data_IF_095375633339
#
_entry.id   IF_095375633339
#
_cell.length_a   1.000
_cell.length_b   1.000
_cell.length_c   1.000
_cell.angle_alpha   90.00
_cell.angle_beta   90.00
_cell.angle_gamma   90.00
#
_symmetry.space_group_name_H-M   'P 1'
#
loop_
_entity.id
_entity.type
_entity.pdbx_description
1 polymer ?
#
# COMPACT_ATOMS: atom_id res chain seq x y z
N UNK A 1 -3.58 10.51 -28.94
CA UNK A 1 -3.49 10.08 -27.68
C UNK A 1 -3.61 11.03 -26.35
N UNK A 2 -4.78 11.10 -26.04
CA UNK A 2 -4.93 11.87 -24.32
C UNK A 2 -4.00 11.54 -23.65
N UNK A 3 -2.86 12.32 -23.18
CA UNK A 3 -2.10 11.92 -21.88
C UNK A 3 -2.71 11.75 -20.65
N UNK A 4 -2.49 10.37 -20.00
CA UNK A 4 -3.08 9.87 -18.91
C UNK A 4 -2.61 10.79 -17.50
N UNK A 5 -2.66 11.79 -17.79
CA UNK A 5 -2.39 12.60 -16.44
C UNK A 5 -2.28 11.76 -15.19
N UNK A 6 -3.50 11.14 -14.66
CA UNK A 6 -3.16 10.24 -13.88
C UNK A 6 -1.94 9.41 -13.49
N UNK A 7 -2.02 8.24 -14.64
CA UNK A 7 -0.85 7.42 -14.80
C UNK A 7 0.57 8.41 -14.49
N UNK A 8 0.38 9.50 -15.15
CA UNK A 8 2.13 10.21 -15.23
C UNK A 8 2.29 10.44 -14.22
N UNK A 9 1.06 11.44 -13.19
CA UNK A 9 1.35 12.00 -11.70
C UNK A 9 1.52 11.05 -10.94
N UNK A 10 1.02 9.63 -11.22
CA UNK A 10 1.22 8.49 -9.76
C UNK A 10 2.80 8.14 -10.45
N UNK A 11 2.96 7.99 -11.61
CA UNK A 11 4.53 7.15 -11.72
C UNK A 11 5.46 8.29 -11.28
N UNK A 12 5.12 9.72 -11.23
CA UNK A 12 6.30 10.68 -10.44
C UNK A 12 6.17 9.77 -8.97
N UNK A 13 5.25 10.06 -8.56
CA UNK A 13 5.60 9.38 -6.85
C UNK A 13 5.94 8.12 -6.83
N UNK A 14 5.92 7.07 -7.69
CA UNK A 14 6.39 5.75 -7.57
C UNK A 14 7.94 5.97 -7.86
N UNK A 15 8.71 7.01 -8.87
CA UNK A 15 10.14 7.13 -9.04
C UNK A 15 10.47 7.61 -7.76
N UNK A 16 9.97 8.14 -6.95
CA UNK A 16 10.48 9.07 -5.80
C UNK A 16 10.28 8.82 -4.20
N UNK A 17 10.23 7.00 -4.61
CA UNK A 17 9.96 6.57 -3.50
C UNK A 17 11.21 6.20 -2.49
N UNK A 18 11.13 6.18 -0.94
CA UNK A 18 11.80 6.31 0.07
C UNK A 18 11.79 5.00 0.92
N UNK A 19 13.10 4.92 1.36
CA UNK A 19 13.04 3.03 1.72
C UNK A 19 12.72 3.72 2.96
N UNK A 20 12.96 4.57 3.79
CA UNK A 20 12.59 4.89 5.38
C UNK A 20 11.34 4.47 5.50
N UNK A 21 9.90 4.78 5.18
CA UNK A 21 8.61 4.58 5.07
C UNK A 21 8.52 3.30 4.89
N UNK A 22 9.50 1.84 5.01
CA UNK A 22 9.07 0.52 5.09
C UNK A 22 9.48 0.70 6.81
N UNK A 23 9.63 1.60 7.48
CA UNK A 23 10.13 1.51 9.15
C UNK A 23 7.99 2.11 9.59
N UNK A 24 7.81 2.44 9.17
CA UNK A 24 6.23 2.93 9.43
C UNK A 24 5.50 1.57 9.39
N UNK A 25 5.92 0.64 8.82
CA UNK A 25 5.22 -1.12 9.03
C UNK A 25 6.08 -1.83 10.01
N UNK A 26 7.60 -1.67 10.14
CA UNK A 26 7.94 -2.75 10.80
C UNK A 26 7.88 -2.60 12.00
N UNK A 27 7.28 -4.14 11.94
CA UNK A 27 6.90 -4.03 13.66
C UNK A 27 5.48 -4.00 14.11
N UNK A 28 4.59 -3.47 13.35
CA UNK A 28 3.12 -3.06 13.30
C UNK A 28 2.23 -4.10 12.47
N UNK A 29 2.10 -4.93 12.97
CA UNK A 29 1.17 -6.26 12.44
C UNK A 29 -0.71 -5.72 11.70
N UNK A 30 -1.14 -4.67 12.46
CA UNK A 30 -2.09 -4.09 12.22
C UNK A 30 -1.76 -3.36 10.56
N UNK A 31 -1.06 -2.76 10.68
CA UNK A 31 -0.56 -2.63 9.50
C UNK A 31 -0.71 -3.00 8.27
N UNK A 32 0.71 -4.16 8.52
CA UNK A 32 0.85 -5.13 7.51
C UNK A 32 -0.42 -5.76 7.39
N UNK A 33 -1.69 -6.10 7.86
CA UNK A 33 -2.50 -6.23 7.80
C UNK A 33 -3.21 -6.04 6.51
N UNK A 34 -3.34 -4.42 6.91
CA UNK A 34 -3.77 -3.33 6.05
C UNK A 34 -3.11 -3.60 4.93
N UNK A 35 -1.77 -3.43 4.66
CA UNK A 35 -1.03 -3.13 3.57
C UNK A 35 -1.09 -4.56 2.84
N UNK A 36 -1.25 -6.00 3.28
CA UNK A 36 -1.64 -6.88 2.70
C UNK A 36 -2.69 -7.35 2.05
N UNK A 37 -4.04 -6.17 2.69
CA UNK A 37 -5.41 -6.29 2.27
C UNK A 37 -5.67 -5.21 0.91
N UNK A 38 -4.56 -4.49 1.02
CA UNK A 38 -4.82 -3.03 0.14
C UNK A 38 -4.43 -3.59 -1.37
N UNK A 39 -3.26 -4.33 -1.42
CA UNK A 39 -3.19 -5.33 -2.71
C UNK A 39 -3.79 -6.50 -3.31
N UNK A 40 -4.63 -6.65 -2.50
CA UNK A 40 -5.79 -7.83 -2.65
C UNK A 40 -7.31 -7.22 -2.60
N UNK A 41 -7.60 -6.21 -2.34
CA UNK A 41 -8.37 -5.10 -2.79
C UNK A 41 -8.48 -4.56 -4.36
N UNK A 42 -9.99 -4.91 -4.73
CA UNK A 42 -10.16 -4.39 -6.29
C UNK A 42 -9.92 -2.61 -5.57
N UNK A 43 -9.29 -1.93 -6.46
CA UNK A 43 -9.02 -0.51 -6.52
C UNK A 43 -9.16 -0.24 -7.63
N UNK A 44 -9.59 1.00 -8.11
CA UNK A 44 -9.79 1.44 -9.36
C UNK A 44 -9.92 2.74 -9.45
N UNK A 45 -9.38 3.46 -10.82
CA UNK A 45 -9.90 4.92 -11.66
C UNK A 45 -11.11 5.01 -11.00
N UNK A 46 -11.40 6.35 -10.86
CA UNK A 46 -12.61 7.15 -11.38
C UNK A 46 -12.87 7.22 -12.46
N UNK A 47 -13.93 6.52 -13.41
CA UNK A 47 -14.42 6.69 -14.34
C UNK A 47 -14.32 8.68 -14.95
N UNK A 48 -14.84 9.20 -14.03
CA UNK A 48 -14.65 10.59 -14.41
C UNK A 48 -13.97 11.08 -13.62
N UNK A 49 -12.69 12.31 -13.90
CA UNK A 49 -11.86 12.52 -12.86
C UNK A 49 -11.94 13.69 -12.39
N UNK A 50 -12.32 14.29 -11.13
CA UNK A 50 -12.22 15.68 -10.71
C UNK A 50 -11.35 16.42 -11.55
N UNK A 51 -11.40 17.50 -11.78
CA UNK A 51 -10.27 18.49 -12.04
C UNK A 51 -9.37 19.17 -11.12
N UNK A 52 -7.82 19.01 -11.33
CA UNK A 52 -6.81 18.93 -10.47
C UNK A 52 -7.21 20.58 -9.87
N UNK A 53 -6.69 20.72 -8.56
CA UNK A 53 -7.18 22.35 -7.96
C UNK A 53 -5.73 23.13 -8.31
N UNK A 54 -4.44 22.31 -8.08
CA UNK A 54 -3.00 23.06 -7.98
C UNK A 54 -1.94 22.13 -8.29
N UNK A 55 -0.93 22.54 -8.52
CA UNK A 55 0.17 21.67 -9.09
C UNK A 55 1.32 21.23 -7.88
N UNK A 56 1.12 21.31 -6.47
CA UNK A 56 1.92 21.18 -5.28
C UNK A 56 1.70 19.31 -5.37
N UNK A 57 2.48 19.59 -5.13
CA UNK A 57 3.02 17.44 -4.55
C UNK A 57 1.69 17.29 -4.07
N UNK A 58 1.62 18.15 -2.91
CA UNK A 58 0.10 17.53 -1.63
C UNK A 58 -0.74 17.43 -2.56
N UNK A 59 -1.08 18.57 -3.45
CA UNK A 59 -2.44 18.86 -3.62
C UNK A 59 -2.80 17.26 -5.06
N UNK A 60 -1.33 17.23 -5.56
CA UNK A 60 -1.22 16.14 -6.60
C UNK A 60 -1.75 14.85 -5.85
N UNK A 61 -0.98 14.66 -5.07
CA UNK A 61 -1.46 13.47 -3.72
C UNK A 61 -2.55 12.80 -3.84
N UNK A 62 -3.47 14.52 -3.06
CA UNK A 62 -4.99 14.44 -2.74
C UNK A 62 -5.76 14.43 -3.60
N UNK A 63 -5.40 14.41 -4.97
CA UNK A 63 -6.03 14.59 -5.96
C UNK A 63 -6.14 12.93 -6.55
N UNK A 64 -5.19 12.52 -6.44
CA UNK A 64 -4.39 10.91 -6.84
C UNK A 64 -5.76 10.12 -6.26
N UNK A 65 -5.73 10.48 -4.94
CA UNK A 65 -6.73 9.90 -3.63
C UNK A 65 -8.37 9.81 -3.91
N UNK A 66 -8.34 10.85 -4.00
CA UNK A 66 -9.85 11.47 -4.52
C UNK A 66 -10.46 10.39 -5.29
N UNK A 67 -9.67 10.37 -6.86
CA UNK A 67 -9.84 9.71 -7.91
C UNK A 67 -9.83 8.40 -7.66
N UNK A 68 -9.15 7.85 -6.31
CA UNK A 68 -9.76 6.49 -6.42
C UNK A 68 -10.78 5.87 -5.64
N UNK A 69 -11.28 4.41 -6.13
CA UNK A 69 -12.60 3.86 -5.96
C UNK A 69 -12.44 2.52 -5.51
N UNK A 70 -12.51 2.05 -4.07
CA UNK A 70 -12.41 0.80 -3.88
C UNK A 70 -13.59 0.73 -2.49
N UNK A 71 -13.71 -0.63 -2.44
CA UNK A 71 -14.60 -0.95 -0.94
C UNK A 71 -14.06 -1.41 -0.14
N UNK A 72 -14.37 -0.24 0.80
CA UNK A 72 -14.08 0.41 2.54
C UNK A 72 -14.56 -1.54 3.34
N UNK A 73 -15.58 -2.24 3.02
CA UNK A 73 -15.76 -3.35 3.24
C UNK A 73 -15.31 -4.15 3.09
N UNK A 74 -14.50 -4.18 1.91
CA UNK A 74 -13.77 -5.52 1.55
C UNK A 74 -12.34 -5.59 1.88
N UNK A 75 -12.36 -4.07 2.01
CA UNK A 75 -10.67 -3.70 2.99
C UNK A 75 -10.78 -4.25 3.96
N UNK A 76 -11.76 -4.04 5.17
CA UNK A 76 -12.17 -4.38 6.47
C UNK A 76 -12.46 -5.89 6.24
N UNK A 77 -13.07 -6.40 5.63
CA UNK A 77 -12.67 -7.71 5.48
C UNK A 77 -11.34 -8.52 5.62
N UNK A 78 -10.83 -8.21 4.01
CA UNK A 78 -9.23 -8.76 4.02
C UNK A 78 -8.36 -8.21 5.43
N UNK A 79 -8.48 -7.17 5.63
CA UNK A 79 -7.93 -6.81 6.76
C UNK A 79 -7.56 -7.31 8.42
N UNK A 80 -9.12 -7.44 8.29
CA UNK A 80 -9.40 -8.08 9.89
C UNK A 80 -9.13 -6.83 11.20
N UNK A 81 -9.03 -5.24 10.38
CA UNK A 81 -8.95 -4.78 11.55
C UNK A 81 -10.09 -4.15 11.65
N UNK A 82 -10.91 -3.72 12.99
CA UNK A 82 -11.75 -3.21 13.61
C UNK A 82 -11.83 -1.68 12.64
N UNK A 83 -13.44 -1.66 12.33
CA UNK A 83 -13.68 -0.70 11.60
C UNK A 83 -13.69 0.80 11.85
N UNK A 84 -13.70 1.36 12.96
CA UNK A 84 -13.54 2.70 13.77
C UNK A 84 -12.07 2.88 13.78
N UNK A 85 -10.98 1.92 13.88
CA UNK A 85 -9.61 2.09 13.53
C UNK A 85 -9.25 2.00 12.18
N UNK A 86 -9.88 1.86 10.84
CA UNK A 86 -9.31 1.50 9.50
C UNK A 86 -8.85 2.89 9.10
N UNK A 87 -9.42 3.75 9.20
CA UNK A 87 -9.51 5.22 8.47
C UNK A 87 -7.81 6.21 9.20
N UNK A 88 -7.80 5.80 10.80
CA UNK A 88 -6.79 6.41 11.75
C UNK A 88 -5.81 5.51 11.21
N UNK A 89 -5.95 4.57 10.81
CA UNK A 89 -4.39 3.47 9.96
C UNK A 89 -4.03 4.17 8.59
N UNK A 90 -5.18 4.08 7.64
CA UNK A 90 -5.03 4.02 6.50
C UNK A 90 -4.11 5.60 6.31
N UNK A 91 -4.49 6.43 6.89
CA UNK A 91 -3.90 7.79 6.95
C UNK A 91 -2.57 8.06 6.65
N UNK A 92 -2.06 7.22 7.73
CA UNK A 92 -0.50 7.47 7.52
C UNK A 92 0.33 6.39 6.92
N UNK A 93 -0.27 5.29 6.21
CA UNK A 93 0.47 4.94 5.22
C UNK A 93 -0.20 5.61 3.58
N UNK A 94 -1.17 6.49 3.78
CA UNK A 94 -1.39 6.79 2.32
C UNK A 94 -0.45 8.06 2.66
N UNK A 95 -0.52 9.00 3.84
CA UNK A 95 0.26 10.13 3.66
C UNK A 95 1.96 9.92 3.50
N UNK A 96 2.84 8.48 3.89
CA UNK A 96 3.64 8.15 3.77
C UNK A 96 3.89 7.34 2.86
N UNK A 97 3.16 7.16 1.62
CA UNK A 97 3.47 6.47 -0.13
C UNK A 97 3.74 5.11 0.55
N UNK A 98 3.17 4.69 1.38
CA UNK A 98 3.40 2.93 1.67
C UNK A 98 2.46 2.65 0.55
N UNK A 99 0.49 3.18 0.66
CA UNK A 99 -0.07 2.54 -0.19
C UNK A 99 -0.23 3.62 -1.55
N UNK A 100 -0.78 2.92 -2.38
CA UNK A 100 -0.60 3.86 -3.52
C UNK A 100 -2.13 3.41 -4.79
N UNK A 101 -2.83 4.34 -5.03
CA UNK A 101 -4.39 4.79 -5.35
C UNK A 101 -4.54 3.50 -6.48
N UNK A 102 -3.46 3.32 -6.93
CA UNK A 102 -3.51 1.95 -8.08
C UNK A 102 -3.69 1.04 -7.64
N UNK A 103 -3.78 0.93 -6.12
CA UNK A 103 -3.88 -1.28 -5.46
C UNK A 103 -2.57 -1.61 -5.30
N UNK A 104 -1.29 -0.59 -5.75
CA UNK A 104 -0.32 -1.06 -5.47
C UNK A 104 0.52 -0.68 -4.19
N UNK A 105 1.62 -1.19 -3.82
CA UNK A 105 2.01 -0.20 -2.39
C UNK A 105 3.69 -0.26 -3.16
N UNK A 106 4.38 0.76 -1.95
CA UNK A 106 5.86 1.39 -1.91
C UNK A 106 6.57 0.04 -2.30
N UNK A 107 7.91 0.17 -3.17
CA UNK A 107 8.44 -1.37 -4.03
C UNK A 107 9.48 -1.77 -2.38
N UNK A 108 9.68 -0.77 -1.70
CA UNK A 108 10.77 -0.99 -0.30
C UNK A 108 10.00 -1.60 0.90
N UNK A 109 8.71 -1.21 0.47
CA UNK A 109 7.70 -1.76 1.41
C UNK A 109 7.27 -3.46 0.61
N UNK A 110 7.62 -3.55 -0.56
CA UNK A 110 7.13 -4.62 -0.78
C UNK A 110 8.14 -5.72 -0.84
N UNK A 111 9.30 -5.26 -1.06
CA UNK A 111 10.48 -6.46 -0.50
C UNK A 111 11.02 -6.50 0.79
N UNK A 112 10.44 -5.62 1.67
CA UNK A 112 10.88 -5.65 3.17
C UNK A 112 9.65 -7.02 3.39
N UNK A 113 8.08 -6.78 3.50
CA UNK A 113 7.29 -8.11 3.16
C UNK A 113 7.66 -9.22 2.60
N UNK A 114 8.46 -9.15 1.49
CA UNK A 114 8.87 -10.41 0.40
C UNK A 114 10.26 -10.80 1.93
N UNK A 115 11.15 -10.19 2.03
CA UNK A 115 12.04 -10.29 2.72
C UNK A 115 11.69 -11.53 4.21
N UNK A 116 10.57 -10.64 4.88
CA UNK A 116 9.81 -11.21 6.28
C UNK A 116 9.27 -12.82 5.57
N UNK A 117 9.22 -12.85 5.01
CA UNK A 117 8.02 -14.14 4.65
C UNK A 117 9.26 -15.29 4.28
N UNK A 118 10.73 -14.81 3.47
CA UNK A 118 11.48 -15.71 3.08
C UNK A 118 12.29 -16.19 4.55
N UNK A 119 12.59 -15.36 5.73
CA UNK A 119 12.54 -15.82 6.88
C UNK A 119 12.13 -16.38 7.70
N UNK A 120 10.89 -16.26 7.80
CA UNK A 120 9.88 -17.17 8.17
C UNK A 120 9.94 -18.96 8.19
N UNK A 121 10.75 -19.15 6.18
CA UNK A 121 11.03 -20.56 5.91
C UNK A 121 12.14 -20.90 6.21
N UNK A 122 13.37 -19.88 6.46
CA UNK A 122 14.76 -19.77 7.42
C UNK A 122 14.66 -20.55 8.72
N UNK A 123 13.63 -20.01 9.74
CA UNK A 123 13.64 -19.90 11.21
C UNK A 123 13.49 -21.73 11.18
N UNK A 124 12.60 -22.07 10.14
CA UNK A 124 11.91 -23.77 10.69
C UNK A 124 12.89 -24.58 10.56
N UNK A 125 13.58 -25.22 11.91
CA UNK A 125 14.77 -26.00 12.08
C UNK A 125 14.26 -27.41 10.31
N UNK A 126 15.57 -27.47 9.95
CA UNK A 126 15.79 -28.24 9.00
C UNK A 126 15.63 -29.79 10.07
N UNK A 127 14.75 -30.36 9.82
CA UNK A 127 14.22 -31.77 10.27
C UNK A 127 15.40 -32.40 10.93
N UNK A 128 16.02 -32.52 11.80
CA UNK A 128 17.45 -33.27 12.20
C UNK A 128 17.25 -34.57 11.63
N UNK A 129 18.01 -34.78 10.66
CA UNK A 129 17.96 -36.56 10.23
C UNK A 129 18.33 -37.19 11.31
N UNK A 130 17.50 -38.02 11.71
CA UNK A 130 17.70 -39.52 12.78
C UNK A 130 18.80 -40.07 12.10
N UNK A 131 19.81 -39.87 13.09
CA UNK A 131 20.86 -41.12 12.74
C UNK A 131 20.61 -42.29 13.21
N UNK A 132 20.61 -43.38 12.23
CA UNK A 132 20.32 -44.57 12.40
C UNK A 132 21.60 -45.13 13.16
#
# INVERSE_FOLDING_TARGET
MVEDIYAEKLAHFKENEKAEVALLIADEPQLIKIVVAWTNTSVMRAKKLSPIRGESESETWEWLWKNTVYSREDLIAKSAVAEYGLERKMSPLIGNRVLYPDGTINSFVQRYLRDRVLKLFEAKPKKSAKKE
#
